data_IF_282211380262
#
_entry.id   IF_282211380262
#
_cell.length_a   1.000
_cell.length_b   1.000
_cell.length_c   1.000
_cell.angle_alpha   90.00
_cell.angle_beta   90.00
_cell.angle_gamma   90.00
#
_symmetry.space_group_name_H-M   'P 1'
#
loop_
_entity.id
_entity.type
_entity.pdbx_description
1 polymer ?
#
# COMPACT_ATOMS: atom_id res chain seq x y z
N UNK A 1 -1.87 -12.54 13.37
CA UNK A 1 -0.96 -11.34 12.62
C UNK A 1 0.62 -12.28 12.31
N UNK A 2 1.48 -12.64 13.04
CA UNK A 2 2.71 -13.25 12.75
C UNK A 2 2.21 -14.13 11.82
N UNK A 3 1.40 -15.21 11.72
CA UNK A 3 1.49 -16.13 11.20
C UNK A 3 0.97 -15.43 9.10
N UNK A 4 0.46 -14.52 9.21
CA UNK A 4 0.10 -13.57 7.89
C UNK A 4 1.29 -12.50 7.64
N UNK A 5 2.77 -12.52 8.28
CA UNK A 5 3.58 -11.41 8.40
C UNK A 5 3.25 -10.07 8.34
N UNK A 6 2.13 -9.97 9.16
CA UNK A 6 1.64 -8.40 9.48
C UNK A 6 2.48 -8.37 10.58
N UNK A 7 3.33 -8.77 11.62
CA UNK A 7 3.82 -8.98 12.42
C UNK A 7 4.90 -9.55 12.82
N UNK A 8 5.93 -9.05 13.04
CA UNK A 8 7.48 -10.26 14.01
C UNK A 8 7.03 -10.84 15.02
N UNK A 9 7.53 -12.06 15.00
CA UNK A 9 7.83 -12.56 16.31
C UNK A 9 8.99 -12.16 17.20
N UNK A 10 9.52 -12.16 18.15
CA UNK A 10 10.52 -11.92 18.95
C UNK A 10 11.68 -12.58 19.46
N UNK A 11 10.75 -14.06 19.29
CA UNK A 11 12.19 -15.44 19.28
C UNK A 11 11.19 -16.40 18.64
N UNK A 12 11.92 -17.62 18.78
CA UNK A 12 11.28 -18.95 17.95
C UNK A 12 11.56 -18.77 16.23
N UNK A 13 10.96 -20.06 15.39
CA UNK A 13 11.26 -19.99 14.27
C UNK A 13 9.65 -20.47 13.37
N UNK A 14 8.99 -19.50 12.90
CA UNK A 14 7.76 -19.70 11.98
C UNK A 14 8.45 -20.50 10.49
N UNK A 15 7.57 -21.36 10.11
CA UNK A 15 8.25 -22.41 8.96
C UNK A 15 7.07 -22.34 8.61
N UNK A 16 7.26 -22.49 6.99
CA UNK A 16 6.30 -22.24 5.96
C UNK A 16 6.40 -23.10 4.65
N UNK A 17 5.72 -24.00 4.92
CA UNK A 17 6.30 -25.13 3.79
C UNK A 17 7.86 -25.86 3.79
N UNK A 18 7.95 -25.90 4.89
CA UNK A 18 9.97 -26.32 5.62
C UNK A 18 10.43 -25.24 5.72
N UNK A 19 10.32 -23.79 4.92
CA UNK A 19 10.60 -22.95 4.77
C UNK A 19 10.79 -22.19 5.61
N UNK A 20 12.04 -21.72 6.56
CA UNK A 20 11.98 -21.33 8.20
C UNK A 20 12.05 -19.47 7.47
N UNK A 21 11.58 -18.56 7.90
CA UNK A 21 10.77 -17.34 7.46
C UNK A 21 11.94 -16.42 8.09
N UNK A 22 13.04 -16.91 8.75
CA UNK A 22 14.18 -15.83 9.74
C UNK A 22 14.71 -15.17 8.68
N UNK A 23 14.91 -15.67 7.22
CA UNK A 23 15.72 -15.13 6.41
C UNK A 23 14.49 -14.58 5.09
N UNK A 24 13.44 -14.51 5.65
CA UNK A 24 12.42 -13.30 4.66
C UNK A 24 12.72 -12.19 4.86
N UNK A 25 12.86 -11.02 2.99
CA UNK A 25 13.10 -10.29 3.16
C UNK A 25 11.75 -9.55 2.87
N UNK A 26 11.13 -8.55 3.23
CA UNK A 26 10.03 -7.68 2.73
C UNK A 26 9.42 -8.26 1.43
N UNK A 27 9.91 -8.56 0.52
CA UNK A 27 10.12 -8.20 -1.04
C UNK A 27 9.06 -10.67 -0.44
N UNK A 28 9.72 -10.90 0.06
CA UNK A 28 9.55 -12.27 0.13
C UNK A 28 7.74 -12.23 1.08
N UNK A 29 8.53 -11.91 2.40
CA UNK A 29 6.64 -11.48 2.64
C UNK A 29 5.41 -10.80 2.18
N UNK A 30 5.76 -9.92 1.33
CA UNK A 30 4.70 -9.29 0.22
C UNK A 30 4.41 -10.72 -1.00
N UNK A 31 4.98 -11.20 -1.43
CA UNK A 31 4.76 -12.73 -2.39
C UNK A 31 3.89 -13.39 -1.73
N UNK A 32 4.33 -13.39 -0.18
CA UNK A 32 3.77 -14.88 0.73
C UNK A 32 2.67 -13.93 0.93
N UNK A 33 1.69 -12.78 1.11
CA UNK A 33 0.72 -12.24 1.51
C UNK A 33 -0.25 -12.38 0.72
N UNK A 34 0.67 -11.83 -0.90
CA UNK A 34 -0.04 -11.53 -2.23
C UNK A 34 -0.84 -13.19 -2.25
N UNK A 35 -0.17 -14.13 -2.51
CA UNK A 35 -0.24 -15.09 -3.34
C UNK A 35 -0.52 -16.88 -2.29
N UNK A 36 -0.15 -16.14 -1.13
CA UNK A 36 -0.46 -17.66 -0.51
C UNK A 36 -1.49 -17.52 1.15
N UNK A 37 -1.22 -16.80 1.30
CA UNK A 37 -2.76 -15.98 1.96
C UNK A 37 -3.51 -15.25 1.44
N UNK A 38 -4.66 -15.70 1.98
CA UNK A 38 -6.76 -14.99 2.50
C UNK A 38 -6.54 -14.42 3.36
N UNK A 39 -7.19 -12.92 3.46
CA UNK A 39 -7.43 -12.70 5.38
C UNK A 39 -8.55 -12.30 5.32
N UNK A 40 -9.41 -13.22 6.11
CA UNK A 40 -10.85 -12.35 6.71
C UNK A 40 -11.23 -12.10 7.98
N UNK A 41 -11.05 -10.48 7.83
CA UNK A 41 -11.36 -9.62 9.59
C UNK A 41 -12.57 -9.79 9.80
N UNK A 42 -13.34 -9.37 11.11
CA UNK A 42 -14.42 -9.42 11.87
C UNK A 42 -15.15 -8.29 11.13
N UNK A 43 -14.09 -6.94 10.79
CA UNK A 43 -14.41 -5.64 10.65
C UNK A 43 -14.72 -5.56 8.68
N UNK A 44 -14.83 -6.90 7.79
CA UNK A 44 -15.65 -6.75 7.11
C UNK A 44 -14.04 -6.30 5.87
N UNK A 45 -13.39 -4.81 6.15
CA UNK A 45 -12.40 -3.95 5.72
C UNK A 45 -12.79 -3.59 4.18
N UNK A 46 -14.24 -3.34 4.08
CA UNK A 46 -14.65 -2.84 2.34
C UNK A 46 -14.16 -1.05 2.30
N UNK A 47 -14.26 -0.98 0.91
CA UNK A 47 -13.96 0.33 0.62
C UNK A 47 -15.43 1.03 0.47
N UNK A 48 -16.34 1.41 1.22
CA UNK A 48 -17.58 2.04 1.22
C UNK A 48 -17.93 2.40 -0.08
N UNK A 49 -17.22 2.75 -0.54
CA UNK A 49 -17.46 3.86 -2.03
C UNK A 49 -17.07 3.09 -3.03
N UNK A 50 -16.69 2.24 -3.23
CA UNK A 50 -16.41 1.14 -4.26
C UNK A 50 -17.72 0.00 -4.05
N UNK A 51 -17.79 -0.57 -5.67
CA UNK A 51 -18.62 -1.34 -5.37
C UNK A 51 -17.99 -2.77 -4.90
N UNK A 52 -18.83 -4.28 -5.13
CA UNK A 52 -18.57 -5.50 -4.53
C UNK A 52 -17.73 -5.65 -5.16
N UNK A 53 -17.77 -6.38 -6.86
CA UNK A 53 -16.59 -6.18 -7.86
C UNK A 53 -15.43 -5.33 -7.38
N UNK A 54 -15.26 -4.18 -7.53
CA UNK A 54 -14.25 -3.61 -7.20
C UNK A 54 -13.60 -3.90 -5.79
N UNK A 55 -13.72 -4.20 -4.66
CA UNK A 55 -13.41 -4.19 -3.61
C UNK A 55 -12.79 -5.98 -3.84
N UNK A 56 -13.74 -6.64 -5.11
CA UNK A 56 -12.44 -8.04 -4.92
C UNK A 56 -11.40 -8.29 -6.06
N UNK A 57 -11.47 -6.81 -6.83
CA UNK A 57 -10.72 -6.98 -8.10
C UNK A 57 -9.69 -6.32 -7.53
N UNK A 58 -9.41 -5.59 -6.49
CA UNK A 58 -8.70 -4.91 -6.02
C UNK A 58 -7.33 -5.66 -5.44
N UNK A 59 -7.57 -6.68 -4.79
CA UNK A 59 -6.87 -8.13 -4.31
C UNK A 59 -5.75 -8.33 -5.57
N UNK A 60 -6.52 -8.68 -6.62
CA UNK A 60 -5.89 -9.14 -8.24
C UNK A 60 -4.71 -7.41 -8.79
N UNK A 61 -5.39 -6.36 -8.78
CA UNK A 61 -4.87 -5.54 -8.91
C UNK A 61 -3.40 -5.57 -8.54
N UNK A 62 -3.03 -5.71 -7.27
CA UNK A 62 -2.07 -5.60 -6.09
C UNK A 62 -0.97 -6.80 -6.82
N UNK A 63 -1.67 -7.97 -7.25
CA UNK A 63 -0.67 -9.04 -8.12
C UNK A 63 -0.43 -9.20 -9.44
N UNK A 64 -0.94 -8.24 -10.11
CA UNK A 64 -0.45 -7.03 -11.33
C UNK A 64 -1.32 -7.99 -12.46
N UNK A 65 -2.51 -8.73 -12.12
CA UNK A 65 -3.71 -9.15 -13.27
C UNK A 65 -4.17 -8.21 -14.03
N UNK A 66 -4.32 -8.62 -15.60
CA UNK A 66 -4.70 -7.78 -16.43
C UNK A 66 -6.31 -7.96 -16.09
N UNK A 67 -7.03 -6.34 -16.59
CA UNK A 67 -8.03 -5.85 -15.96
C UNK A 67 -9.26 -6.98 -16.22
N UNK A 68 -9.00 -7.49 -17.92
CA UNK A 68 -10.10 -8.56 -17.69
C UNK A 68 -10.40 -9.86 -17.04
N UNK A 69 -8.53 -10.65 -17.21
CA UNK A 69 -8.71 -11.45 -16.26
C UNK A 69 -9.06 -11.30 -14.61
N UNK A 70 -8.84 -9.70 -14.19
CA UNK A 70 -9.03 -9.70 -13.14
C UNK A 70 -10.72 -9.42 -12.53
N UNK A 71 -11.39 -8.64 -13.69
CA UNK A 71 -13.33 -8.93 -13.74
C UNK A 71 -13.60 -10.51 -13.70
N UNK A 72 -13.12 -11.29 -14.49
CA UNK A 72 -13.65 -12.56 -14.58
C UNK A 72 -12.89 -13.17 -12.94
N UNK A 73 -12.34 -13.64 -12.65
CA UNK A 73 -11.96 -14.01 -11.41
C UNK A 73 -12.67 -13.46 -10.33
N UNK A 74 -13.11 -12.11 -10.62
CA UNK A 74 -13.37 -11.39 -9.04
C UNK A 74 -15.09 -11.70 -9.00
N UNK A 75 -15.92 -11.93 -10.30
CA UNK A 75 -16.99 -12.71 -10.51
C UNK A 75 -17.13 -14.08 -10.18
N UNK A 76 -16.38 -14.88 -10.81
CA UNK A 76 -16.71 -16.41 -10.07
C UNK A 76 -16.31 -16.25 -8.44
N UNK A 77 -15.55 -15.62 -8.29
CA UNK A 77 -15.29 -15.60 -6.40
C UNK A 77 -16.18 -14.97 -6.05
N UNK A 78 -17.27 -13.94 -6.36
CA UNK A 78 -18.33 -13.75 -6.16
C UNK A 78 -19.70 -14.95 -6.12
N UNK A 79 -19.85 -15.49 -7.28
CA UNK A 79 -20.66 -16.62 -7.53
C UNK A 79 -20.50 -17.66 -6.89
N UNK A 80 -19.12 -17.99 -6.58
CA UNK A 80 -18.98 -19.08 -5.25
C UNK A 80 -19.79 -18.44 -3.81
N UNK A 81 -19.85 -17.76 -3.31
CA UNK A 81 -20.32 -16.97 -2.03
C UNK A 81 -21.73 -16.95 -2.33
N UNK A 82 -22.12 -16.76 -3.09
CA UNK A 82 -23.41 -16.61 -3.50
C UNK A 82 -23.94 -15.62 -4.06
N UNK A 83 -23.27 -14.51 -4.54
CA UNK A 83 -23.21 -12.96 -4.81
C UNK A 83 -23.26 -12.71 -6.03
N UNK A 84 -23.11 -13.34 -6.97
CA UNK A 84 -23.19 -12.93 -8.56
C UNK A 84 -24.30 -12.27 -8.64
N UNK A 85 -24.94 -11.93 -8.60
CA UNK A 85 -26.29 -10.91 -9.07
C UNK A 85 -25.95 -9.61 -8.16
N UNK A 86 -25.27 -9.43 -7.25
CA UNK A 86 -25.17 -8.05 -6.36
C UNK A 86 -23.57 -7.44 -6.70
N UNK A 87 -22.78 -7.95 -7.71
CA UNK A 87 -21.58 -7.08 -8.31
C UNK A 87 -21.52 -5.78 -8.24
N UNK A 88 -22.34 -5.14 -8.87
CA UNK A 88 -22.65 -3.38 -9.07
C UNK A 88 -23.35 -3.21 -7.51
N UNK A 89 -23.96 -3.76 -6.51
CA UNK A 89 -24.38 -3.20 -5.26
C UNK A 89 -23.12 -2.61 -4.32
N UNK A 90 -23.18 -1.61 -3.11
CA UNK A 90 -21.79 -0.98 -2.78
C UNK A 90 -22.04 -1.73 -1.19
N UNK A 91 -21.19 -1.26 -0.36
CA UNK A 91 -20.92 -2.41 0.72
C UNK A 91 -22.45 -1.90 1.82
N UNK A 92 -22.54 -0.16 1.20
CA UNK A 92 -23.85 0.28 2.57
C UNK A 92 -25.18 -0.34 1.98
N UNK A 93 -25.28 -0.98 1.11
CA UNK A 93 -26.45 -1.35 0.30
C UNK A 93 -26.31 -3.16 0.61
N UNK A 94 -25.89 -3.63 1.49
CA UNK A 94 -25.98 -4.86 2.12
C UNK A 94 -25.91 -5.05 3.50
N UNK A 95 -26.17 -6.68 4.18
CA UNK A 95 -26.07 -6.66 4.88
C UNK A 95 -24.88 -7.39 5.43
N UNK A 96 -24.43 -7.69 6.62
CA UNK A 96 -23.66 -7.93 7.45
C UNK A 96 -23.26 -9.32 6.76
N UNK A 97 -23.75 -10.18 7.07
CA UNK A 97 -23.52 -11.61 6.06
C UNK A 97 -23.42 -11.48 4.83
N UNK A 98 -23.92 -10.65 4.07
CA UNK A 98 -23.00 -9.85 2.64
C UNK A 98 -21.99 -9.73 2.32
N UNK A 99 -21.49 -8.75 3.37
CA UNK A 99 -20.48 -7.71 3.38
C UNK A 99 -19.08 -9.15 3.69
N UNK A 100 -19.64 -9.70 4.60
CA UNK A 100 -18.17 -11.19 5.14
C UNK A 100 -18.51 -12.26 4.07
N UNK A 101 -19.38 -12.30 3.39
CA UNK A 101 -19.06 -13.24 2.02
C UNK A 101 -18.50 -12.88 0.91
N UNK A 102 -18.41 -10.86 0.50
CA UNK A 102 -17.48 -10.80 -0.05
C UNK A 102 -16.06 -10.09 0.60
N UNK A 103 -15.74 -10.31 1.72
CA UNK A 103 -14.65 -10.16 2.56
C UNK A 103 -13.82 -11.84 2.52
N UNK A 104 -14.63 -12.99 2.53
CA UNK A 104 -14.21 -13.72 2.05
C UNK A 104 -13.88 -14.11 0.30
N UNK A 105 -14.56 -13.62 -0.54
CA UNK A 105 -14.44 -13.78 -1.90
C UNK A 105 -12.98 -13.18 -2.05
N UNK A 106 -12.92 -11.78 -1.52
CA UNK A 106 -11.44 -10.94 -1.98
C UNK A 106 -10.71 -12.01 -1.66
N UNK A 107 -10.95 -12.40 0.30
CA UNK A 107 -9.75 -13.23 0.38
C UNK A 107 -9.08 -14.61 -0.56
N UNK A 108 -10.33 -15.16 -0.93
CA UNK A 108 -10.05 -16.38 -1.91
C UNK A 108 -9.71 -15.87 -3.69
N UNK A 109 -9.75 -14.94 -3.96
CA UNK A 109 -9.13 -14.35 -4.96
C UNK A 109 -8.05 -14.94 -5.47
N UNK A 110 -7.52 -14.58 -5.24
CA UNK A 110 -5.82 -14.79 -5.60
C UNK A 110 -5.55 -16.52 -5.22
N UNK A 111 -6.71 -17.61 -5.33
CA UNK A 111 -6.49 -18.41 -4.36
C UNK A 111 -5.28 -18.98 -3.64
N UNK A 112 -5.44 -18.70 -2.78
CA UNK A 112 -4.39 -18.63 -1.29
C UNK A 112 -4.44 -20.02 -1.02
N UNK A 113 -3.12 -20.94 -0.49
CA UNK A 113 -3.23 -22.19 0.05
C UNK A 113 -3.77 -21.92 1.70
N UNK A 114 -3.64 -20.70 2.36
CA UNK A 114 -3.99 -20.58 3.74
C UNK A 114 -5.17 -19.63 3.57
N UNK A 115 -6.30 -19.49 4.31
CA UNK A 115 -7.82 -18.62 4.63
C UNK A 115 -7.15 -18.03 6.36
N UNK A 116 -6.78 -16.80 6.83
CA UNK A 116 -6.65 -16.49 7.74
C UNK A 116 -7.92 -15.79 8.15
N UNK A 117 -8.53 -16.16 9.38
CA UNK A 117 -9.64 -15.89 9.47
C UNK A 117 -9.94 -15.05 10.82
N UNK A 118 -10.04 -13.88 11.13
CA UNK A 118 -10.50 -13.28 12.47
C UNK A 118 -11.36 -12.91 12.89
N UNK A 119 -12.17 -13.81 13.96
CA UNK A 119 -13.32 -13.27 14.31
C UNK A 119 -14.19 -13.54 13.39
N UNK A 120 -14.60 -14.09 12.31
CA UNK A 120 -15.33 -14.65 11.28
C UNK A 120 -16.84 -14.20 11.30
N UNK A 121 -17.42 -14.28 12.36
CA UNK A 121 -18.66 -14.10 13.29
C UNK A 121 -18.89 -12.95 13.94
N UNK A 122 -17.72 -12.37 14.34
CA UNK A 122 -18.25 -11.58 15.50
C UNK A 122 -19.09 -10.41 15.24
N UNK A 123 -19.43 -9.95 13.98
CA UNK A 123 -20.22 -9.32 13.92
C UNK A 123 -22.04 -9.33 13.29
N UNK A 124 -22.06 -10.77 13.43
CA UNK A 124 -23.42 -11.09 12.98
C UNK A 124 -24.06 -12.10 13.88
N UNK A 125 -25.37 -12.16 13.08
CA UNK A 125 -26.41 -12.72 14.02
C UNK A 125 -26.47 -14.22 14.13
N UNK A 126 -27.00 -15.40 14.89
CA UNK A 126 -26.34 -16.95 15.17
C UNK A 126 -26.41 -17.77 13.55
N UNK A 127 -27.91 -17.20 13.25
CA UNK A 127 -27.84 -17.86 11.70
C UNK A 127 -27.06 -17.28 10.63
N UNK A 128 -27.02 -16.26 10.28
CA UNK A 128 -25.80 -16.03 9.41
C UNK A 128 -24.49 -16.48 10.07
N UNK A 129 -24.20 -16.12 10.95
CA UNK A 129 -22.62 -16.94 11.45
C UNK A 129 -22.69 -18.40 11.43
N UNK A 130 -24.16 -19.50 11.58
CA UNK A 130 -23.80 -20.96 10.94
C UNK A 130 -23.91 -20.64 9.35
N UNK A 131 -23.87 -19.83 8.91
CA UNK A 131 -24.37 -19.97 7.31
C UNK A 131 -22.60 -19.22 6.69
N UNK A 132 -22.05 -18.86 7.46
CA UNK A 132 -20.44 -18.08 7.12
C UNK A 132 -19.61 -19.18 7.70
N UNK A 133 -19.81 -20.01 8.61
CA UNK A 133 -19.23 -21.51 9.30
C UNK A 133 -19.13 -22.25 7.83
N UNK A 134 -20.89 -22.30 7.40
CA UNK A 134 -20.51 -23.87 6.60
C UNK A 134 -20.06 -23.62 5.41
N UNK A 135 -20.01 -22.18 4.98
CA UNK A 135 -18.90 -21.48 4.05
C UNK A 135 -17.65 -22.10 3.61
N UNK A 136 -17.15 -21.32 4.94
CA UNK A 136 -15.34 -21.78 5.53
C UNK A 136 -15.39 -23.53 5.76
N UNK A 137 -16.27 -24.29 5.91
CA UNK A 137 -16.13 -25.49 6.00
C UNK A 137 -16.02 -25.90 4.79
N UNK A 138 -17.23 -25.60 3.84
CA UNK A 138 -16.76 -25.88 2.26
C UNK A 138 -15.27 -25.79 1.62
N UNK A 139 -15.13 -24.35 1.83
CA UNK A 139 -13.99 -23.92 1.51
C UNK A 139 -12.46 -24.67 2.08
N UNK A 140 -12.91 -25.11 3.53
CA UNK A 140 -11.52 -26.01 3.90
C UNK A 140 -11.40 -27.24 3.39
N UNK A 141 -11.79 -27.81 2.48
CA UNK A 141 -11.95 -28.88 1.72
C UNK A 141 -10.96 -28.79 0.68
N UNK A 142 -10.65 -28.00 0.37
CA UNK A 142 -9.47 -27.56 -0.48
C UNK A 142 -7.54 -26.82 -0.12
N UNK A 143 -7.82 -26.19 1.07
CA UNK A 143 -7.30 -25.17 1.63
C UNK A 143 -6.94 -25.17 3.30
N UNK A 144 -6.29 -24.93 3.83
CA UNK A 144 -6.04 -24.77 4.96
C UNK A 144 -6.80 -23.46 5.43
N UNK A 145 -7.31 -23.40 6.72
CA UNK A 145 -8.26 -22.25 7.70
C UNK A 145 -7.81 -22.21 9.12
N UNK A 146 -6.81 -21.00 9.52
CA UNK A 146 -6.54 -20.56 10.53
C UNK A 146 -7.79 -19.94 10.96
N UNK A 147 -8.40 -20.25 11.87
CA UNK A 147 -9.60 -19.29 12.45
C UNK A 147 -9.42 -19.06 13.82
N UNK A 148 -9.51 -17.42 14.18
CA UNK A 148 -9.21 -16.91 15.48
C UNK A 148 -10.52 -16.79 16.13
N UNK A 149 -11.32 -17.57 17.22
CA UNK A 149 -12.42 -16.95 17.74
C UNK A 149 -12.94 -17.10 19.01
N UNK A 150 -13.90 -16.39 19.83
CA UNK A 150 -13.87 -16.64 21.38
C UNK A 150 -15.01 -17.29 21.46
N UNK A 151 -15.86 -17.72 20.12
CA UNK A 151 -17.10 -18.29 20.35
C UNK A 151 -16.69 -20.27 20.26
N UNK A 152 -16.77 -20.63 21.94
CA UNK A 152 -16.24 -22.17 21.66
C UNK A 152 -16.95 -23.03 21.39
N UNK A 153 -18.33 -22.65 21.08
CA UNK A 153 -19.60 -23.91 20.24
C UNK A 153 -19.17 -23.84 19.08
N UNK A 154 -18.87 -22.70 17.99
CA UNK A 154 -18.86 -22.98 17.01
C UNK A 154 -17.04 -23.67 16.52
N UNK A 155 -16.41 -23.02 17.19
CA UNK A 155 -15.24 -23.43 17.25
C UNK A 155 -15.21 -24.99 17.68
N UNK A 156 -15.58 -25.75 18.26
CA UNK A 156 -16.27 -27.31 18.66
C UNK A 156 -16.70 -28.04 17.41
N UNK A 157 -17.55 -27.19 17.04
CA UNK A 157 -18.50 -27.76 15.82
C UNK A 157 -18.31 -27.68 14.78
N UNK A 158 -17.04 -27.04 14.48
CA UNK A 158 -16.51 -26.68 12.84
C UNK A 158 -15.13 -26.64 12.80
N UNK A 159 -14.25 -27.38 13.94
CA UNK A 159 -12.76 -27.28 13.77
C UNK A 159 -12.53 -28.40 13.94
N UNK A 160 -11.38 -28.78 13.14
CA UNK A 160 -10.40 -30.27 13.58
C UNK A 160 -9.45 -30.10 14.23
N UNK A 161 -8.97 -29.18 14.61
CA UNK A 161 -7.88 -28.88 15.81
C UNK A 161 -8.39 -27.79 16.54
N UNK A 162 -8.10 -27.34 17.62
CA UNK A 162 -8.42 -26.32 18.81
C UNK A 162 -7.19 -26.13 19.60
N UNK A 163 -6.49 -25.25 19.39
CA UNK A 163 -5.52 -24.61 20.67
C UNK A 163 -6.12 -23.40 21.14
N UNK A 164 -6.38 -23.85 22.66
CA UNK A 164 -6.42 -23.09 23.59
C UNK A 164 -5.42 -21.70 24.10
N UNK A 165 -5.59 -20.63 23.76
CA UNK A 165 -4.71 -19.54 24.27
C UNK A 165 -5.74 -18.59 25.39
N UNK A 166 -4.62 -18.37 26.10
CA UNK A 166 -5.15 -18.34 28.20
C UNK A 166 -3.90 -16.92 28.51
N UNK A 167 -4.22 -15.89 28.62
CA UNK A 167 -2.82 -14.85 28.15
C UNK A 167 -1.25 -15.36 27.71
N UNK A 168 -1.68 -15.16 26.62
CA UNK A 168 -0.66 -15.95 25.52
C UNK A 168 0.14 -16.86 25.84
N UNK A 169 0.03 -17.80 26.52
CA UNK A 169 0.23 -19.45 26.41
C UNK A 169 -0.96 -20.53 26.33
N UNK A 170 -0.23 -21.40 25.64
CA UNK A 170 -0.90 -22.04 25.09
C UNK A 170 -1.57 -23.22 26.50
N UNK A 171 -2.50 -23.44 26.47
CA UNK A 171 -3.22 -24.29 28.09
C UNK A 171 -3.43 -25.86 27.47
N UNK A 172 -4.59 -25.84 25.83
CA UNK A 172 -4.60 -26.75 25.19
C UNK A 172 -4.46 -27.08 23.99
N UNK A 173 -5.06 -28.25 23.00
CA UNK A 173 -4.30 -28.33 22.24
C UNK A 173 -5.11 -29.87 21.93
N UNK A 174 -5.87 -30.43 21.19
CA UNK A 174 -6.57 -30.98 21.00
C UNK A 174 -6.04 -32.04 19.88
N UNK A 175 -4.84 -32.13 19.61
CA UNK A 175 -4.02 -32.67 18.85
C UNK A 175 -2.75 -32.26 18.16
N UNK A 176 -1.78 -32.61 19.25
CA UNK A 176 -0.63 -31.58 19.88
C UNK A 176 0.49 -32.80 18.91
N UNK A 177 1.34 -32.11 18.19
CA UNK A 177 1.95 -32.23 17.23
C UNK A 177 3.61 -33.04 18.62
N UNK A 178 3.38 -34.33 17.68
CA UNK A 178 4.54 -35.14 18.25
C UNK A 178 5.99 -34.43 18.26
N UNK A 179 6.89 -34.66 18.67
CA UNK A 179 8.35 -34.08 18.33
C UNK A 179 8.76 -35.22 17.08
N UNK A 180 8.62 -36.67 17.21
CA UNK A 180 8.97 -37.53 16.02
C UNK A 180 8.37 -36.71 14.78
N UNK A 181 6.92 -36.61 14.43
CA UNK A 181 6.00 -35.33 13.62
C UNK A 181 7.25 -34.00 13.27
N UNK A 182 7.14 -33.46 14.09
CA UNK A 182 7.97 -31.85 13.78
C UNK A 182 9.53 -32.69 13.44
N UNK A 183 10.25 -33.47 14.07
CA UNK A 183 11.23 -33.90 13.36
C UNK A 183 11.39 -34.24 11.80
N UNK A 184 10.59 -34.88 11.60
CA UNK A 184 10.01 -35.87 10.44
C UNK A 184 9.94 -34.67 8.76
N UNK A 185 9.03 -33.85 9.14
CA UNK A 185 8.53 -32.61 8.65
C UNK A 185 9.50 -31.46 8.60
N UNK A 186 10.44 -31.27 9.48
CA UNK A 186 11.77 -30.47 9.14
C UNK A 186 12.58 -30.98 8.38
N UNK A 187 12.99 -32.64 8.42
CA UNK A 187 13.84 -33.90 7.64
C UNK A 187 13.37 -33.33 6.05
N UNK A 188 12.27 -33.80 5.63
CA UNK A 188 11.32 -33.37 4.72
C UNK A 188 11.30 -32.15 3.80
N UNK A 189 11.08 -31.20 4.60
CA UNK A 189 11.64 -29.69 4.50
C UNK A 189 12.91 -29.18 3.83
N UNK A 190 14.06 -29.80 4.86
CA UNK A 190 14.91 -29.47 4.87
C UNK A 190 15.44 -30.09 2.92
N UNK A 191 15.08 -31.32 2.56
CA UNK A 191 15.60 -31.60 1.45
C UNK A 191 15.03 -30.71 -0.10
N UNK A 192 14.01 -30.18 0.18
CA UNK A 192 13.07 -29.21 -0.68
C UNK A 192 14.01 -27.92 -1.03
N UNK A 193 14.58 -27.46 -0.10
CA UNK A 193 15.61 -26.28 0.15
C UNK A 193 17.00 -26.17 -0.84
N UNK A 194 17.37 -27.16 -0.84
CA UNK A 194 18.97 -27.57 -1.51
C UNK A 194 19.01 -28.57 -2.85
N UNK A 195 18.57 -27.96 -3.76
CA UNK A 195 19.40 -28.16 -5.29
C UNK A 195 18.23 -26.95 -6.10
N UNK A 196 18.79 -26.16 -6.54
CA UNK A 196 18.09 -25.71 -7.80
C UNK A 196 19.63 -26.05 -8.87
N UNK A 197 19.53 -27.19 -9.05
CA UNK A 197 20.45 -27.77 -9.69
C UNK A 197 20.18 -28.85 -11.02
N UNK A 198 19.90 -28.50 -12.40
CA UNK A 198 20.04 -29.62 -13.77
C UNK A 198 19.41 -31.07 -13.49
N UNK A 199 18.65 -31.32 -14.35
CA UNK A 199 18.38 -32.67 -14.87
C UNK A 199 17.79 -34.30 -14.48
N UNK A 200 16.66 -34.05 -14.92
CA UNK A 200 16.15 -35.18 -16.30
C UNK A 200 15.99 -36.92 -14.76
N UNK A 201 14.89 -37.26 -15.15
CA UNK A 201 14.35 -38.97 -15.73
C UNK A 201 13.86 -39.48 -14.38
N UNK A 202 12.29 -39.65 -15.15
CA UNK A 202 11.91 -40.92 -14.68
C UNK A 202 12.13 -42.22 -13.51
N UNK A 203 11.41 -42.23 -12.66
CA UNK A 203 10.87 -43.62 -12.53
C UNK A 203 9.84 -43.97 -11.92
N UNK A 204 9.20 -44.83 -11.93
CA UNK A 204 7.43 -45.71 -11.55
C UNK A 204 7.66 -46.62 -10.38
N UNK A 205 7.29 -46.97 -9.43
CA UNK A 205 7.04 -47.66 -8.74
C UNK A 205 6.07 -48.09 -8.03
N UNK A 206 4.87 -48.18 -7.83
CA UNK A 206 3.96 -48.20 -6.32
C UNK A 206 4.16 -49.03 -5.71
N UNK A 207 3.63 -48.91 -4.14
CA UNK A 207 2.94 -50.01 -3.42
C UNK A 207 1.94 -49.32 -2.23
N UNK A 208 0.68 -49.60 -2.20
CA UNK A 208 -0.45 -49.54 -1.35
C UNK A 208 -0.07 -49.29 0.09
N UNK A 209 -0.82 -49.00 0.74
CA UNK A 209 -0.80 -48.71 2.37
C UNK A 209 -1.56 -47.43 2.97
N UNK A 210 -3.06 -48.04 3.45
CA UNK A 210 -3.70 -47.13 3.98
C UNK A 210 -3.08 -46.29 5.26
N UNK A 211 -2.85 -44.54 4.85
CA UNK A 211 -2.90 -43.99 5.64
C UNK A 211 -3.20 -42.70 5.35
N UNK A 212 -4.51 -41.77 6.11
CA UNK A 212 -4.90 -41.04 5.77
C UNK A 212 -3.66 -39.82 5.78
N UNK A 213 -3.00 -39.58 5.21
CA UNK A 213 -1.99 -37.95 4.93
C UNK A 213 -2.62 -37.42 4.18
N UNK A 214 -2.70 -35.98 4.62
CA UNK A 214 -3.50 -35.16 3.90
C UNK A 214 -2.27 -34.48 2.87
N UNK A 215 -2.01 -35.31 1.93
CA UNK A 215 -1.09 -34.59 1.24
C UNK A 215 -1.89 -33.47 0.10
N UNK A 216 -1.53 -32.12 0.57
CA UNK A 216 -1.72 -30.98 -0.97
C UNK A 216 -1.36 -31.42 -2.28
N UNK A 217 -2.06 -32.13 -2.87
CA UNK A 217 -1.50 -32.37 -4.43
C UNK A 217 -1.10 -31.42 -5.04
N UNK A 218 0.52 -31.49 -5.38
CA UNK A 218 1.67 -31.09 -6.32
C UNK A 218 1.14 -30.80 -7.29
N UNK A 219 0.09 -29.47 -7.67
CA UNK A 219 0.17 -28.53 -8.46
C UNK A 219 1.38 -28.09 -8.97
N UNK A 220 1.69 -28.47 -10.61
CA UNK A 220 2.91 -27.75 -10.70
C UNK A 220 3.51 -26.43 -10.59
N UNK A 221 4.06 -26.01 -9.96
CA UNK A 221 4.94 -24.71 -9.58
C UNK A 221 5.00 -24.04 -10.84
N UNK A 222 4.19 -23.09 -11.90
CA UNK A 222 4.10 -22.55 -12.79
C UNK A 222 4.63 -21.17 -11.86
N UNK A 223 5.91 -20.72 -11.77
CA UNK A 223 6.49 -19.16 -11.59
C UNK A 223 5.62 -18.43 -11.02
N UNK A 224 5.63 -17.95 -10.18
CA UNK A 224 4.07 -17.25 -9.60
C UNK A 224 4.73 -15.55 -9.88
N UNK A 225 4.13 -15.02 -10.86
CA UNK A 225 3.87 -14.03 -11.08
C UNK A 225 4.88 -12.66 -10.39
N UNK A 226 6.01 -11.87 -10.62
CA UNK A 226 6.10 -10.93 -9.63
C UNK A 226 5.43 -9.74 -9.12
N UNK A 227 4.90 -9.52 -8.55
CA UNK A 227 4.03 -8.45 -8.04
C UNK A 227 4.65 -7.34 -8.31
N UNK A 228 4.17 -6.19 -9.41
CA UNK A 228 4.73 -4.95 -9.50
C UNK A 228 3.47 -4.33 -10.77
N UNK A 229 2.99 -3.22 -9.43
CA UNK A 229 1.82 -2.59 -9.75
C UNK A 229 2.83 -1.61 -11.30
N UNK A 230 1.74 -1.32 -12.65
CA UNK A 230 1.99 -0.66 -13.39
C UNK A 230 2.05 0.78 -12.61
N UNK A 231 2.74 1.73 -13.41
CA UNK A 231 2.30 2.68 -12.45
C UNK A 231 1.38 3.78 -13.10
N UNK A 232 0.88 3.48 -14.28
CA UNK A 232 -0.24 3.67 -14.61
C UNK A 232 -1.51 3.28 -14.08
N UNK A 233 -1.29 2.31 -13.76
CA UNK A 233 -2.31 1.38 -12.85
C UNK A 233 -2.39 2.19 -11.56
N UNK A 234 -1.37 2.51 -10.72
CA UNK A 234 -1.21 3.52 -9.15
C UNK A 234 -1.42 4.44 -9.55
N UNK A 235 -1.06 5.55 -10.61
CA UNK A 235 -1.79 6.87 -10.80
C UNK A 235 -3.00 6.69 -11.16
N UNK A 236 -4.13 6.08 -11.67
CA UNK A 236 -5.95 6.13 -12.11
C UNK A 236 -6.14 5.31 -10.75
N UNK A 237 -5.41 4.82 -9.42
CA UNK A 237 -6.45 4.33 -8.24
C UNK A 237 -6.19 5.27 -7.71
N UNK A 238 -4.96 5.95 -7.25
CA UNK A 238 -5.18 7.55 -6.83
C UNK A 238 -5.72 8.69 -7.07
N UNK A 239 -5.75 8.64 -8.47
CA UNK A 239 -6.58 9.78 -8.85
C UNK A 239 -8.65 9.34 -8.47
N UNK A 240 -8.57 8.19 -9.34
CA UNK A 240 -10.13 7.62 -8.11
C UNK A 240 -9.87 7.54 -6.73
N UNK A 241 -9.41 7.76 -6.28
CA UNK A 241 -9.25 7.92 -4.77
C UNK A 241 -9.62 9.62 -4.33
N UNK A 242 -8.79 10.58 -5.37
CA UNK A 242 -8.78 11.65 -5.01
C UNK A 242 -10.05 12.03 -5.47
N UNK A 243 -10.74 11.53 -6.33
CA UNK A 243 -12.18 11.78 -7.38
C UNK A 243 -13.21 11.57 -5.99
N UNK A 244 -13.02 10.66 -5.07
CA UNK A 244 -14.47 10.26 -4.08
C UNK A 244 -14.40 11.13 -3.04
N UNK A 245 -13.08 12.22 -2.87
CA UNK A 245 -13.42 13.32 -1.66
C UNK A 245 -13.59 14.63 -2.07
N UNK A 246 -14.15 14.42 -3.30
CA UNK A 246 -14.14 15.97 -4.58
C UNK A 246 -14.19 17.24 -3.47
N UNK A 247 -14.86 17.21 -2.96
CA UNK A 247 -15.21 18.39 -2.29
C UNK A 247 -13.81 18.67 -1.17
N UNK A 248 -12.99 17.90 -0.86
CA UNK A 248 -12.36 18.31 0.46
C UNK A 248 -10.74 18.32 -0.95
N UNK A 249 -10.69 17.45 -1.87
CA UNK A 249 -9.69 17.91 -3.05
C UNK A 249 -9.98 18.81 -3.37
N UNK A 250 -10.98 19.69 -3.93
CA UNK A 250 -11.20 20.99 -4.52
C UNK A 250 -10.84 22.30 -3.52
N UNK A 251 -11.27 21.97 -2.31
CA UNK A 251 -10.59 22.73 -1.56
C UNK A 251 -9.88 22.73 -0.95
N UNK A 252 -8.87 21.97 -0.81
CA UNK A 252 -7.16 21.86 -0.77
C UNK A 252 -6.32 22.63 -1.84
N UNK A 253 -6.99 22.06 -3.16
CA UNK A 253 -6.13 22.90 -4.30
C UNK A 253 -6.42 24.31 -4.67
N UNK A 254 -7.78 24.86 -4.48
CA UNK A 254 -8.03 25.90 -3.94
C UNK A 254 -7.52 27.02 -3.04
N UNK A 255 -6.95 26.42 -1.69
CA UNK A 255 -6.49 27.21 -1.40
C UNK A 255 -4.82 27.49 -1.66
N UNK A 256 -4.62 26.64 -2.05
CA UNK A 256 -2.90 26.21 -2.40
C UNK A 256 -2.71 26.90 -3.69
N UNK A 257 -4.33 27.57 -4.53
CA UNK A 257 -3.57 28.49 -5.46
C UNK A 257 -3.86 29.75 -4.90
N UNK A 258 -4.66 30.29 -4.55
CA UNK A 258 -4.54 31.41 -3.91
C UNK A 258 -3.24 31.94 -3.37
N UNK A 259 -2.21 30.74 -2.68
CA UNK A 259 -0.76 31.12 -2.90
C UNK A 259 0.08 31.80 -3.59
N UNK A 260 -0.20 30.55 -4.94
CA UNK A 260 0.56 30.94 -5.74
C UNK A 260 0.38 31.45 -6.67
N UNK A 261 -0.93 32.40 -6.54
CA UNK A 261 -1.45 33.57 -7.43
C UNK A 261 -1.67 34.72 -6.87
N UNK A 262 -0.87 34.98 -5.27
CA UNK A 262 -0.33 35.93 -4.81
C UNK A 262 0.61 36.36 -4.89
N UNK A 263 1.52 35.39 -5.00
CA UNK A 263 3.14 35.58 -5.31
C UNK A 263 3.05 36.00 -6.41
N UNK A 264 2.26 35.43 -7.72
CA UNK A 264 2.37 35.46 -9.31
C UNK A 264 1.84 37.53 -9.29
N UNK A 265 1.07 37.56 -8.87
CA UNK A 265 0.58 38.95 -8.79
C UNK A 265 1.70 40.42 -7.92
N UNK A 266 2.23 39.52 -7.12
CA UNK A 266 3.45 40.79 -6.06
C UNK A 266 4.47 40.41 -7.51
N UNK A 267 4.79 39.49 -8.00
CA UNK A 267 6.27 39.55 -8.71
C UNK A 267 5.43 40.45 -10.06
N UNK A 268 4.27 40.12 -10.83
CA UNK A 268 4.11 40.89 -12.12
C UNK A 268 3.77 42.42 -11.53
N UNK A 269 3.55 42.58 -10.39
CA UNK A 269 3.45 44.15 -10.26
C UNK A 269 4.82 44.56 -9.61
N UNK A 270 5.68 43.78 -9.29
CA UNK A 270 7.34 44.36 -8.86
C UNK A 270 7.59 44.70 -10.44
N UNK A 271 8.10 43.63 -11.24
CA UNK A 271 8.20 43.83 -12.28
C UNK A 271 7.74 45.17 -13.38
N UNK A 272 6.59 44.77 -13.59
CA UNK A 272 5.61 45.84 -14.45
C UNK A 272 6.16 47.69 -13.86
N UNK A 273 5.82 47.84 -12.69
CA UNK A 273 6.80 49.06 -11.95
C UNK A 273 8.30 48.70 -12.44
N UNK A 274 9.06 48.09 -12.08
CA UNK A 274 10.30 48.13 -12.93
C UNK A 274 10.15 48.64 -13.87
N UNK A 275 9.59 47.92 -14.99
CA UNK A 275 9.81 48.37 -16.20
C UNK A 275 9.08 50.04 -16.71
N UNK A 276 8.39 50.25 -15.88
CA UNK A 276 8.07 51.75 -15.93
C UNK A 276 8.66 52.68 -15.63
N UNK A 277 9.50 52.54 -14.33
CA UNK A 277 10.98 53.14 -13.72
C UNK A 277 11.66 53.31 -14.83
N UNK A 278 11.87 52.31 -15.65
CA UNK A 278 13.06 52.04 -16.58
C UNK A 278 12.71 53.23 -18.00
N UNK A 279 11.72 53.12 -17.84
CA UNK A 279 10.93 53.63 -18.79
C UNK A 279 10.95 55.36 -18.70
N UNK A 280 10.72 55.84 -17.86
CA UNK A 280 10.51 57.13 -17.30
C UNK A 280 11.50 57.89 -17.06
N UNK A 281 12.84 56.84 -17.08
CA UNK A 281 14.05 57.25 -16.64
C UNK A 281 14.39 57.40 -18.09
N UNK A 282 14.42 56.60 -19.30
CA UNK A 282 14.94 56.88 -19.87
C UNK A 282 14.24 57.85 -21.10
N UNK A 283 13.25 58.16 -20.77
CA UNK A 283 12.64 59.50 -21.54
C UNK A 283 12.83 60.62 -21.13
N UNK A 284 13.39 60.63 -19.43
CA UNK A 284 13.54 61.68 -18.67
C UNK A 284 14.94 61.91 -19.39
N UNK A 285 15.76 60.97 -19.31
CA UNK A 285 16.98 61.07 -19.93
C UNK A 285 17.29 61.84 -20.85
N UNK A 286 16.69 61.53 -22.35
CA UNK A 286 16.60 61.64 -23.30
C UNK A 286 16.07 62.90 -23.90
N UNK A 287 15.38 63.37 -22.88
CA UNK A 287 14.80 64.99 -22.57
C UNK A 287 15.47 65.86 -22.13
N UNK A 288 16.75 65.41 -21.42
CA UNK A 288 17.64 66.26 -21.09
C UNK A 288 18.52 66.47 -22.09
N UNK A 289 19.28 67.75 -23.05
CA UNK A 289 20.39 67.92 -23.37
C UNK A 289 21.82 68.02 -22.27
N UNK A 290 22.64 67.23 -22.71
CA UNK A 290 24.07 67.31 -22.30
C UNK A 290 24.35 68.56 -22.44
N UNK A 291 24.17 69.23 -21.21
CA UNK A 291 25.25 70.73 -21.40
C UNK A 291 26.63 70.43 -21.31
N UNK A 292 27.36 70.12 -22.15
CA UNK A 292 28.97 70.54 -21.83
C UNK A 292 29.49 71.14 -21.91
N UNK A 293 29.40 72.10 -20.75
CA UNK A 293 29.68 73.46 -19.84
C UNK A 293 31.43 73.06 -19.90
N UNK A 294 31.91 73.38 -20.67
CA UNK A 294 33.61 74.10 -20.53
C UNK A 294 33.98 74.77 -19.74
N UNK A 295 33.36 74.63 -18.48
CA UNK A 295 34.30 75.88 -17.39
C UNK A 295 36.13 75.51 -17.82
N UNK A 296 36.71 76.23 -18.47
CA UNK A 296 38.22 76.47 -18.18
C UNK A 296 38.40 77.38 -17.10
N UNK A 297 38.54 76.75 -15.73
CA UNK A 297 38.94 77.00 -14.61
C UNK A 297 40.36 78.21 -14.80
N UNK A 298 40.19 79.02 -14.90
CA UNK A 298 41.18 79.86 -15.49
C UNK A 298 42.18 80.20 -14.00
N UNK A 299 43.52 79.38 -13.64
CA UNK A 299 43.87 79.33 -12.91
C UNK A 299 44.89 80.37 -12.73
N UNK A 300 45.07 81.08 -14.00
CA UNK A 300 45.88 82.45 -13.45
C UNK A 300 44.99 83.66 -12.73
N UNK A 301 44.38 83.66 -12.82
CA UNK A 301 42.85 84.09 -11.62
C UNK A 301 43.39 83.86 -10.18
N UNK A 302 43.47 82.85 -10.14
CA UNK A 302 43.57 81.80 -8.93
C UNK A 302 44.94 81.91 -8.24
N UNK A 303 46.39 81.89 -9.26
CA UNK A 303 47.68 82.44 -8.70
C UNK A 303 47.87 83.85 -8.73
N UNK A 304 47.42 84.46 -9.58
CA UNK A 304 47.36 86.08 -8.95
C UNK A 304 46.59 86.51 -7.60
N UNK A 305 45.62 85.46 -7.24
CA UNK A 305 44.84 85.76 -5.68
C UNK A 305 45.78 85.26 -4.58
N UNK A 306 46.62 84.85 -4.98
CA UNK A 306 47.62 84.20 -3.91
C UNK A 306 49.19 84.80 -4.12
N UNK A 307 49.30 85.82 -5.12
CA UNK A 307 50.02 86.55 -4.84
C UNK A 307 50.13 88.10 -4.35
N UNK A 308 49.10 88.19 -4.13
CA UNK A 308 48.86 89.53 -3.67
C UNK A 308 48.67 90.08 -2.29
N UNK A 309 48.40 89.07 -1.86
CA UNK A 309 48.40 88.95 0.28
C UNK A 309 49.71 88.71 0.74
N UNK A 310 50.73 88.86 0.04
CA UNK A 310 52.06 89.18 0.87
C UNK A 310 52.99 90.46 0.83
N UNK A 311 52.19 91.46 1.44
CA UNK A 311 52.77 92.47 1.84
C UNK A 311 52.34 94.09 2.27
N UNK A 312 52.29 93.78 3.42
CA UNK A 312 52.38 95.43 4.33
C UNK A 312 51.98 95.31 5.20
N UNK A 313 53.05 94.63 6.48
CA UNK A 313 53.18 94.98 7.58
C UNK A 313 52.82 97.12 7.69
N UNK A 314 52.03 97.33 8.71
CA UNK A 314 52.30 98.68 9.60
C UNK A 314 52.19 98.49 11.14
N UNK A 315 52.76 98.18 12.02
CA UNK A 315 52.50 99.08 13.40
C UNK A 315 51.47 100.31 13.84
N UNK A 316 50.98 100.03 14.50
CA UNK A 316 50.95 101.31 15.65
C UNK A 316 49.37 100.90 16.13
N UNK A 317 49.73 101.02 17.30
CA UNK A 317 49.07 101.47 18.85
C UNK A 317 48.52 101.13 19.78
#
# INVERSE_FOLDING_TARGET
NIIGGLDKYTSGDLRINGVSTKDYKDRDWDAYRNNSIGFVFQSYNLIPHQTVLSNVELALTLSGVSKAERRKRAVEALEKVGLGEQIHKKPNQMSGGQMQRVAIARALVNNPDILLADEPTGALDTETSVQIMELLKEISKDRLIIMVTHNPELAMKYSTRIVRLLDGTIVDDSDPYTEEQLKKDIAEGTDKSGTATTNGSAYNSGVSGQGTSIYVSKTQRKKKPKTSMSFFTALSLSFNNLMTKKTRTILTAFAGSIGIIGIALILSISNGIQLYIDRVQRDTLSSYPIQLQSETVDISSMVSSMTDNGGSGETHE
#
